data_IF_321721580931
#
_entry.id   IF_321721580931
#
_cell.length_a   1.000
_cell.length_b   1.000
_cell.length_c   1.000
_cell.angle_alpha   90.00
_cell.angle_beta   90.00
_cell.angle_gamma   90.00
#
_symmetry.space_group_name_H-M   'P 1'
#
loop_
_entity.id
_entity.type
_entity.pdbx_description
1 polymer ?
#
# COMPACT_ATOMS: atom_id res chain seq x y z
N UNK A 1 -6.27 -6.61 -12.15
CA UNK A 1 -7.61 -7.39 -12.86
C UNK A 1 -6.65 -8.82 -12.93
N UNK A 2 -8.15 -9.52 -12.96
CA UNK A 2 -7.53 -10.79 -13.02
C UNK A 2 -8.16 -11.47 -14.12
N UNK A 3 -7.46 -12.31 -14.63
CA UNK A 3 -7.61 -13.49 -16.21
C UNK A 3 -8.51 -14.57 -15.73
N UNK A 4 -9.07 -14.44 -16.79
CA UNK A 4 -10.09 -16.13 -16.58
C UNK A 4 -9.24 -16.89 -16.42
N UNK A 5 -8.45 -17.45 -16.43
CA UNK A 5 -7.42 -18.35 -16.63
C UNK A 5 -6.70 -18.61 -15.27
N UNK A 6 -6.05 -17.74 -14.91
CA UNK A 6 -5.77 -17.30 -13.50
C UNK A 6 -6.26 -17.62 -11.58
N UNK A 7 -5.64 -18.48 -11.53
CA UNK A 7 -5.74 -18.92 -10.09
C UNK A 7 -6.49 -17.75 -9.41
N UNK A 8 -7.56 -17.20 -8.86
CA UNK A 8 -7.07 -16.42 -7.80
C UNK A 8 -5.87 -15.87 -6.90
N UNK A 9 -5.24 -14.72 -6.79
CA UNK A 9 -4.85 -14.27 -5.34
C UNK A 9 -5.58 -14.77 -3.97
N UNK A 10 -4.61 -14.76 -2.88
CA UNK A 10 -5.49 -14.93 -2.00
C UNK A 10 -5.80 -13.35 -1.70
N UNK A 11 -5.01 -12.50 -2.20
CA UNK A 11 -5.62 -10.84 -1.81
C UNK A 11 -6.47 -10.75 -2.74
N UNK A 12 -7.33 -11.42 -3.51
CA UNK A 12 -8.75 -10.97 -4.26
C UNK A 12 -9.45 -10.19 -3.17
N UNK A 13 -10.06 -10.35 -2.39
CA UNK A 13 -11.25 -10.03 -1.53
C UNK A 13 -10.28 -8.26 -1.16
N UNK A 14 -8.62 -7.74 -0.62
CA UNK A 14 -8.72 -6.61 -0.82
C UNK A 14 -8.64 -5.66 -1.98
N UNK A 15 -8.38 -6.60 -3.01
CA UNK A 15 -8.23 -6.53 -4.76
C UNK A 15 -9.52 -5.35 -4.75
N UNK A 16 -10.87 -6.33 -4.26
CA UNK A 16 -12.25 -6.09 -4.89
C UNK A 16 -12.51 -5.21 -3.99
N UNK A 17 -12.15 -5.09 -2.74
CA UNK A 17 -12.87 -3.70 -2.00
C UNK A 17 -12.21 -2.52 -2.39
N UNK A 18 -10.84 -2.54 -2.83
CA UNK A 18 -10.30 -1.37 -3.71
C UNK A 18 -11.02 -0.87 -4.21
N UNK A 19 -11.11 -1.34 -5.22
CA UNK A 19 -11.65 -1.55 -6.95
C UNK A 19 -12.39 -1.02 -6.91
N UNK A 20 -13.92 -1.37 -5.52
CA UNK A 20 -15.36 -1.46 -5.71
C UNK A 20 -15.77 -0.05 -5.30
N UNK A 21 -14.50 0.30 -4.16
CA UNK A 21 -14.83 1.44 -3.38
C UNK A 21 -14.00 3.05 -3.90
N UNK A 22 -14.11 2.93 -5.07
CA UNK A 22 -13.45 4.38 -5.55
C UNK A 22 -12.99 4.17 -7.29
N UNK A 23 -13.98 4.62 -7.91
CA UNK A 23 -14.92 4.50 -9.40
C UNK A 23 -13.51 5.03 -9.75
N UNK A 24 -12.66 5.91 -9.92
CA UNK A 24 -11.76 6.12 -10.44
C UNK A 24 -10.23 5.19 -10.42
N UNK A 25 -10.09 4.30 -9.66
CA UNK A 25 -9.28 3.59 -9.19
C UNK A 25 -9.24 2.32 -10.44
N UNK A 26 -8.12 2.43 -11.29
CA UNK A 26 -8.36 1.25 -12.05
C UNK A 26 -7.61 0.18 -12.17
N UNK A 27 -6.44 0.48 -11.36
CA UNK A 27 -5.49 -0.48 -10.82
C UNK A 27 -5.14 -0.73 -9.37
N UNK A 28 -5.09 -1.99 -9.01
CA UNK A 28 -4.43 -2.49 -6.91
C UNK A 28 -3.16 -2.91 -7.73
N UNK A 29 -2.11 -2.55 -6.87
CA UNK A 29 -0.80 -3.04 -7.34
C UNK A 29 -0.47 -3.92 -5.94
N UNK A 30 -0.05 -5.35 -5.50
CA UNK A 30 0.14 -5.02 -4.49
C UNK A 30 1.93 -5.83 -4.32
N UNK A 31 2.50 -6.08 -3.94
CA UNK A 31 3.88 -6.43 -3.72
C UNK A 31 4.62 -6.23 -2.29
N UNK A 32 5.64 -7.18 -2.48
CA UNK A 32 6.29 -7.42 -1.44
C UNK A 32 7.96 -6.99 -1.14
N UNK A 33 8.08 -5.51 -1.00
CA UNK A 33 9.52 -4.71 -1.41
C UNK A 33 10.25 -4.60 0.02
N UNK A 34 11.46 -5.09 -0.34
CA UNK A 34 12.64 -5.35 0.77
C UNK A 34 12.72 -4.24 2.04
N UNK A 35 12.78 -3.28 1.47
CA UNK A 35 13.31 -1.91 2.03
C UNK A 35 11.94 -1.29 3.07
N UNK A 36 11.01 -1.05 1.95
CA UNK A 36 9.33 -1.02 2.65
C UNK A 36 9.17 -1.93 4.22
N UNK A 37 9.49 -3.28 3.80
CA UNK A 37 9.11 -4.46 4.99
C UNK A 37 10.25 -4.07 5.95
N UNK A 38 11.30 -3.73 5.34
CA UNK A 38 12.83 -3.44 6.50
C UNK A 38 11.89 -2.79 7.64
N UNK A 39 11.63 -1.79 7.17
CA UNK A 39 11.35 -0.24 7.92
C UNK A 39 10.13 -0.06 8.73
N UNK A 40 9.25 -1.14 7.83
CA UNK A 40 8.02 -1.45 9.06
C UNK A 40 8.50 -2.20 10.39
N UNK A 41 9.33 -3.43 10.28
CA UNK A 41 10.06 -4.81 10.87
C UNK A 41 10.56 -3.65 11.85
N UNK A 42 10.99 -2.85 11.95
CA UNK A 42 11.73 -1.55 13.12
C UNK A 42 11.02 -0.89 13.56
N UNK A 43 9.38 -0.75 13.13
CA UNK A 43 8.41 -0.14 13.57
C UNK A 43 8.32 1.28 13.14
N UNK A 44 8.89 1.30 12.14
CA UNK A 44 8.86 2.82 11.97
C UNK A 44 6.99 2.75 10.65
N UNK A 45 6.79 3.84 10.73
CA UNK A 45 5.65 4.35 9.57
C UNK A 45 6.23 4.49 8.93
N UNK A 46 5.83 4.07 7.74
CA UNK A 46 6.02 4.73 6.13
C UNK A 46 5.82 5.98 5.79
N UNK A 47 4.22 6.46 6.46
CA UNK A 47 4.03 7.71 6.47
C UNK A 47 4.73 9.05 7.43
N UNK A 48 5.55 8.81 8.12
CA UNK A 48 6.15 9.57 8.43
C UNK A 48 7.89 9.10 7.99
N UNK A 49 8.43 8.54 7.40
CA UNK A 49 9.26 8.47 6.58
C UNK A 49 9.72 9.77 5.28
N UNK A 50 7.93 8.86 4.89
CA UNK A 50 7.53 10.23 4.08
C UNK A 50 7.75 11.60 3.87
N UNK A 51 7.75 12.10 4.86
CA UNK A 51 7.38 13.34 5.33
C UNK A 51 8.53 13.91 5.43
N UNK A 52 9.95 13.15 5.24
CA UNK A 52 11.37 14.10 5.34
C UNK A 52 11.77 14.28 4.12
N UNK A 53 10.93 13.51 3.19
CA UNK A 53 10.79 13.30 1.26
C UNK A 53 10.32 14.52 0.34
N UNK A 54 10.43 15.88 0.70
CA UNK A 54 9.50 16.49 -0.40
C UNK A 54 9.00 16.20 -1.37
N UNK A 55 10.12 15.77 -2.33
CA UNK A 55 9.88 15.36 -3.37
C UNK A 55 8.43 13.92 -3.71
N UNK A 56 8.64 13.29 -2.62
CA UNK A 56 8.03 11.72 -2.44
C UNK A 56 6.68 12.19 -1.70
N UNK A 57 6.83 12.88 -0.96
CA UNK A 57 5.45 13.53 -0.22
C UNK A 57 4.47 14.56 -1.29
N UNK A 58 5.19 15.07 -2.63
CA UNK A 58 4.43 15.65 -3.26
C UNK A 58 3.23 14.83 -4.34
N UNK A 59 3.78 13.73 -4.00
CA UNK A 59 3.24 12.94 -5.69
C UNK A 59 2.78 11.91 -4.83
N UNK A 60 2.95 11.31 -3.78
CA UNK A 60 2.40 9.79 -3.40
C UNK A 60 2.14 10.53 -1.93
N UNK A 61 1.02 9.85 -1.40
CA UNK A 61 0.37 10.14 -0.39
C UNK A 61 0.37 8.71 0.34
N UNK A 62 0.68 8.39 1.19
CA UNK A 62 1.12 7.32 2.11
C UNK A 62 0.17 7.18 3.48
N UNK A 63 -0.48 6.29 3.44
CA UNK A 63 -1.87 6.12 4.96
C UNK A 63 -0.57 5.28 5.74
N UNK A 64 -1.07 5.28 6.93
CA UNK A 64 -0.86 4.79 8.25
C UNK A 64 -0.27 2.92 7.97
N UNK A 65 0.74 2.14 8.52
CA UNK A 65 0.65 1.03 8.37
C UNK A 65 -0.29 0.30 8.58
N UNK A 66 -0.73 -0.88 7.63
CA UNK A 66 -1.49 -1.56 8.44
C UNK A 66 -1.12 -2.51 9.60
N UNK A 67 -1.43 -3.02 10.52
CA UNK A 67 -0.56 -4.01 12.05
C UNK A 67 -0.75 -5.32 11.51
N UNK A 68 0.23 -6.12 11.87
CA UNK A 68 0.92 -7.39 11.26
C UNK A 68 -0.82 -7.98 10.97
N UNK A 69 -1.51 -9.00 10.34
CA UNK A 69 -2.71 -10.10 9.94
C UNK A 69 -2.32 -10.98 9.80
N UNK A 70 -3.01 -11.67 9.47
CA UNK A 70 -2.77 -13.25 8.61
C UNK A 70 -3.02 -12.73 7.00
N UNK A 71 -1.81 -13.27 6.43
CA UNK A 71 -2.28 -13.29 5.30
C UNK A 71 -2.84 -13.61 4.59
N UNK A 72 -4.12 -13.32 3.25
CA UNK A 72 -4.78 -13.49 2.69
C UNK A 72 -5.82 -13.46 3.49
N UNK A 73 -6.37 -12.93 4.88
CA UNK A 73 -7.04 -12.74 5.55
C UNK A 73 -8.20 -12.16 5.23
N UNK A 74 -9.50 -11.81 5.87
CA UNK A 74 -10.57 -11.20 5.31
C UNK A 74 -10.34 -9.84 6.13
N UNK A 75 -9.78 -10.07 7.59
CA UNK A 75 -9.45 -9.17 8.39
C UNK A 75 -8.52 -8.34 7.89
N UNK A 76 -7.50 -8.66 7.42
CA UNK A 76 -6.09 -8.04 6.49
C UNK A 76 -6.55 -6.92 5.38
N UNK A 77 -7.28 -7.76 4.45
CA UNK A 77 -8.62 -6.91 3.46
C UNK A 77 -9.22 -5.80 4.27
N UNK A 78 -10.04 -5.91 5.05
CA UNK A 78 -10.98 -5.10 5.55
C UNK A 78 -9.68 -3.35 6.44
N UNK A 79 -8.90 -3.93 7.00
CA UNK A 79 -8.02 -3.45 7.55
C UNK A 79 -7.24 -2.25 6.55
N UNK A 80 -6.54 -3.01 5.43
CA UNK A 80 -5.72 -2.07 4.21
C UNK A 80 -6.77 -1.48 3.95
N UNK A 81 -8.22 -1.59 3.36
CA UNK A 81 -9.24 -0.75 2.82
C UNK A 81 -9.45 0.11 3.97
N UNK A 82 -9.63 0.36 5.32
CA UNK A 82 -9.75 0.94 6.28
C UNK A 82 -8.49 1.75 6.55
N UNK A 83 -7.41 1.37 6.48
CA UNK A 83 -6.20 2.93 6.11
C UNK A 83 -5.63 3.33 5.43
N UNK A 84 -6.31 3.53 3.93
CA UNK A 84 -6.46 4.15 2.94
C UNK A 84 -7.67 4.88 2.83
N UNK A 85 -8.53 4.74 3.39
CA UNK A 85 -9.63 5.56 3.71
C UNK A 85 -9.96 6.57 4.65
N UNK A 86 -10.86 7.51 4.27
CA UNK A 86 -10.77 8.94 5.13
C UNK A 86 -11.64 8.43 6.24
N UNK A 87 -11.43 8.34 7.95
CA UNK A 87 -12.25 7.91 9.07
C UNK A 87 -13.46 7.25 8.63
N UNK A 88 -14.22 7.02 8.99
CA UNK A 88 -15.65 6.20 8.67
C UNK A 88 -16.64 6.48 7.43
N UNK A 89 -15.32 6.92 6.42
CA UNK A 89 -16.37 7.00 5.11
C UNK A 89 -15.78 6.19 4.40
N UNK A 90 -16.30 5.41 3.20
CA UNK A 90 -15.40 5.21 1.87
C UNK A 90 -14.50 5.64 0.86
N UNK A 91 -14.49 6.98 1.08
CA UNK A 91 -13.46 7.87 0.53
C UNK A 91 -11.94 7.61 0.72
N UNK A 92 -11.26 6.87 -0.42
CA UNK A 92 -9.82 6.77 -0.54
C UNK A 92 -9.31 7.80 -0.44
N UNK A 93 -8.19 7.86 0.28
CA UNK A 93 -7.49 9.74 0.43
C UNK A 93 -5.90 9.21 0.24
N UNK A 94 -5.49 7.82 0.47
CA UNK A 94 -4.25 7.51 0.27
C UNK A 94 -3.95 6.65 -0.96
N UNK A 95 -2.79 6.61 -1.35
CA UNK A 95 -2.47 6.02 -3.00
C UNK A 95 -1.65 4.46 -2.21
N UNK A 96 -1.10 5.02 -1.29
CA UNK A 96 -0.19 3.55 -0.87
C UNK A 96 -0.27 3.42 1.00
N UNK A 97 0.02 1.97 1.35
CA UNK A 97 -0.37 1.89 2.48
C UNK A 97 0.39 0.75 3.20
N UNK A 98 1.45 0.82 4.05
CA UNK A 98 2.17 -0.66 3.82
C UNK A 98 1.83 -2.05 5.18
N UNK A 99 1.28 -2.85 5.00
CA UNK A 99 1.13 -4.11 5.79
C UNK A 99 2.11 -4.61 6.44
N UNK A 100 2.50 -4.75 7.99
CA UNK A 100 3.60 -4.94 8.48
C UNK A 100 3.57 -6.39 8.70
N UNK A 101 5.33 -7.08 8.44
CA UNK A 101 5.72 -8.22 8.21
C UNK A 101 5.09 -8.74 6.39
N UNK A 102 4.49 -7.89 5.61
CA UNK A 102 3.80 -8.85 4.80
C UNK A 102 4.25 -7.54 3.25
N UNK A 103 4.20 -6.33 3.36
CA UNK A 103 4.44 -6.28 2.10
C UNK A 103 3.44 -4.46 2.07
N UNK A 104 3.22 -3.85 1.15
CA UNK A 104 2.55 -2.61 0.68
C UNK A 104 1.64 -3.20 -0.52
N UNK A 105 0.19 -1.97 -0.38
CA UNK A 105 -0.36 -2.33 -1.77
C UNK A 105 -1.02 -0.55 -2.46
N UNK A 106 -0.71 -0.04 -3.04
CA UNK A 106 -0.92 0.69 -3.90
C UNK A 106 -2.15 1.08 -4.70
N UNK A 107 -2.48 2.02 -4.98
CA UNK A 107 -3.42 2.24 -6.03
C UNK A 107 -3.53 3.34 -6.58
N UNK A 108 -4.21 3.46 -8.30
CA UNK A 108 -3.88 4.37 -9.06
C UNK A 108 -4.57 4.26 -10.69
N UNK A 109 -4.80 5.06 -11.35
CA UNK A 109 -5.64 5.22 -12.60
C UNK A 109 -5.19 3.97 -13.56
N UNK A 110 -3.31 3.49 -13.57
CA UNK A 110 -3.39 2.56 -14.14
C UNK A 110 -2.09 1.79 -12.98
N UNK A 111 -1.80 0.62 -13.56
CA UNK A 111 -0.87 -0.10 -13.04
C UNK A 111 0.64 0.33 -12.90
N UNK A 112 1.09 1.57 -13.86
CA UNK A 112 2.09 1.56 -13.77
C UNK A 112 2.99 3.04 -13.10
N UNK A 113 1.42 3.92 -12.96
CA UNK A 113 1.23 4.78 -11.49
C UNK A 113 0.99 4.13 -10.07
N UNK A 114 0.55 2.75 -9.61
CA UNK A 114 0.45 2.22 -8.61
C UNK A 114 2.07 1.91 -8.63
N UNK A 115 2.82 1.34 -9.67
CA UNK A 115 3.79 0.64 -9.26
C UNK A 115 4.82 1.59 -9.10
N UNK A 116 4.83 3.03 -9.67
CA UNK A 116 5.75 4.34 -9.38
C UNK A 116 5.40 4.85 -7.70
N UNK A 117 4.23 4.81 -7.02
CA UNK A 117 4.09 4.85 -5.46
C UNK A 117 4.51 3.82 -4.83
N UNK A 118 4.63 2.70 -5.19
CA UNK A 118 5.54 1.78 -4.54
C UNK A 118 7.28 2.00 -4.72
N UNK A 119 7.90 2.32 -5.90
CA UNK A 119 9.02 2.66 -6.06
C UNK A 119 9.79 3.98 -5.12
N UNK A 120 8.86 4.76 -5.12
CA UNK A 120 9.10 5.92 -4.68
C UNK A 120 9.10 6.06 -2.85
N UNK A 121 8.69 5.27 -2.62
CA UNK A 121 8.68 4.98 -1.07
C UNK A 121 10.08 3.94 -0.75
N UNK A 122 9.61 3.06 -1.40
CA UNK A 122 10.95 1.87 -1.64
C UNK A 122 12.33 2.19 -1.53
N UNK A 123 11.99 3.53 -2.00
CA UNK A 123 13.85 3.78 -2.55
C UNK A 123 13.98 5.24 -1.28
N UNK A 124 13.26 5.71 -0.77
CA UNK A 124 13.40 6.32 0.90
C UNK A 124 13.65 5.56 1.54
N UNK A 125 12.88 4.26 1.99
CA UNK A 125 13.24 3.31 2.99
C UNK A 125 14.59 3.11 2.87
N UNK A 126 15.21 2.60 1.73
CA UNK A 126 15.99 1.96 0.97
C UNK A 126 17.03 3.60 1.75
N UNK A 127 17.26 4.62 1.10
CA UNK A 127 17.75 5.61 1.83
C UNK A 127 17.81 5.57 3.64
N UNK A 128 16.58 5.90 4.39
CA UNK A 128 16.86 5.49 5.87
C UNK A 128 17.54 4.43 6.49
N UNK A 129 17.40 3.61 5.52
CA UNK A 129 17.82 2.26 6.42
C UNK A 129 19.15 2.29 6.15
N UNK A 130 20.07 2.50 5.46
CA UNK A 130 21.16 2.60 4.82
C UNK A 130 21.98 4.05 5.76
N UNK A 131 20.62 4.58 6.43
CA UNK A 131 21.89 5.99 6.89
C UNK A 131 21.51 5.96 8.61
N UNK A 132 20.75 4.52 9.01
CA UNK A 132 20.86 4.32 10.31
C UNK A 132 21.43 3.76 10.85
#
# INVERSE_FOLDING_TARGET
MMTKHAKPSGELSMHGFLQRSHNKTKAVVHLHPTYCTAAMYRGWQLCDIVKDFPEVFRYTKVGPNVPKLEATSHELAQATFDAMTYADTSKIIYDIVGQECHGVTAIAANPWDAFEHIERVEHICKIVLAAS
#
